data_IF_415650867905
#
_entry.id   IF_415650867905
#
_cell.length_a   1.000
_cell.length_b   1.000
_cell.length_c   1.000
_cell.angle_alpha   90.00
_cell.angle_beta   90.00
_cell.angle_gamma   90.00
#
_symmetry.space_group_name_H-M   'P 1'
#
loop_
_entity.id
_entity.type
_entity.pdbx_description
1 polymer ?
#
# COMPACT_ATOMS: atom_id res chain seq x y z
N UNK A 1 -3.23 -5.38 -5.16
CA UNK A 1 -1.60 -4.94 -4.63
C UNK A 1 -0.65 -4.86 -4.38
N UNK A 2 0.61 -5.49 -4.98
CA UNK A 2 1.57 -5.71 -4.07
C UNK A 2 2.48 -4.79 -4.35
N UNK A 3 3.02 -4.68 -2.93
CA UNK A 3 4.33 -3.35 -2.27
C UNK A 3 5.64 -4.26 -2.48
N UNK A 4 7.13 -3.46 -2.27
CA UNK A 4 8.32 -4.23 -2.05
C UNK A 4 8.81 -2.91 -2.10
N UNK A 5 9.25 -2.63 -0.96
CA UNK A 5 10.11 -1.50 -0.66
C UNK A 5 11.78 -2.44 -0.74
N UNK A 6 12.86 -0.99 -1.27
CA UNK A 6 14.07 -1.38 -1.89
C UNK A 6 15.32 -1.06 -0.91
N UNK A 7 15.14 -1.03 0.40
CA UNK A 7 16.04 -0.20 1.30
C UNK A 7 17.59 -0.05 0.85
N UNK A 8 17.77 -1.90 0.47
CA UNK A 8 19.23 -2.02 0.36
C UNK A 8 19.83 -1.49 -1.21
N UNK A 9 18.81 -1.13 -2.14
CA UNK A 9 19.15 0.11 -2.89
C UNK A 9 19.22 1.37 -2.74
N UNK A 10 18.32 2.01 -2.26
CA UNK A 10 18.16 3.70 -1.83
C UNK A 10 16.97 3.84 -0.94
N UNK A 11 17.58 3.62 0.90
CA UNK A 11 16.62 4.09 1.85
C UNK A 11 16.55 5.57 1.92
N UNK A 12 15.59 6.27 2.67
CA UNK A 12 14.93 7.31 2.30
C UNK A 12 13.30 7.65 2.62
N UNK A 13 13.27 9.07 2.55
CA UNK A 13 11.80 9.20 2.66
C UNK A 13 11.24 8.38 1.27
N UNK A 14 9.88 7.52 1.36
CA UNK A 14 9.05 7.65 0.33
C UNK A 14 8.19 8.71 -0.22
N UNK A 15 8.19 9.02 -1.10
CA UNK A 15 7.15 9.56 -2.14
C UNK A 15 5.66 8.51 -2.15
N UNK A 16 4.93 8.62 -1.95
CA UNK A 16 3.64 7.77 -1.92
C UNK A 16 3.25 8.01 -3.36
N UNK A 17 2.66 6.36 -4.04
CA UNK A 17 1.92 6.47 -5.08
C UNK A 17 0.68 6.91 -5.08
N UNK A 18 0.38 7.67 -6.87
CA UNK A 18 -0.83 8.30 -6.42
C UNK A 18 -1.81 7.57 -7.63
N UNK A 19 -3.13 8.16 -7.43
CA UNK A 19 -4.25 7.91 -8.50
C UNK A 19 -5.08 8.51 -9.09
N UNK A 20 -4.81 8.49 -10.06
CA UNK A 20 -5.61 9.83 -10.74
C UNK A 20 -6.23 9.35 -11.80
N UNK A 21 -7.46 9.77 -12.24
CA UNK A 21 -8.46 10.06 -13.93
C UNK A 21 -9.55 9.13 -13.02
N UNK A 22 -9.95 8.83 -11.51
CA UNK A 22 -11.09 8.06 -11.23
C UNK A 22 -12.01 8.09 -12.17
N UNK A 23 -12.60 6.87 -12.88
CA UNK A 23 -14.29 6.83 -13.25
C UNK A 23 -14.76 5.63 -12.59
N UNK A 24 -16.11 5.83 -11.57
CA UNK A 24 -16.52 5.29 -11.07
C UNK A 24 -16.04 4.99 -9.17
N UNK A 25 -16.19 3.92 -8.50
CA UNK A 25 -15.28 4.04 -7.47
C UNK A 25 -14.01 3.11 -7.30
N UNK A 26 -13.57 3.55 -6.62
CA UNK A 26 -12.39 2.71 -5.93
C UNK A 26 -12.33 2.89 -4.57
N UNK A 27 -11.82 1.70 -3.19
CA UNK A 27 -12.00 1.39 -2.30
C UNK A 27 -11.19 0.26 -1.59
N UNK A 28 -10.61 0.58 -0.30
CA UNK A 28 -9.59 -0.15 -0.11
C UNK A 28 -10.50 -1.67 0.45
N UNK A 29 -10.59 -2.97 0.72
CA UNK A 29 -11.15 -4.02 0.85
C UNK A 29 -10.62 -4.70 1.97
N UNK A 30 -9.14 -4.93 1.78
CA UNK A 30 -8.06 -5.55 2.47
C UNK A 30 -6.75 -5.65 1.98
N UNK A 31 -6.07 -5.55 3.95
CA UNK A 31 -4.71 -5.72 3.87
C UNK A 31 -4.36 -7.28 4.57
N UNK A 32 -3.10 -7.57 3.44
CA UNK A 32 -2.78 -8.99 3.75
C UNK A 32 -1.22 -9.74 3.12
N UNK A 33 -1.49 -10.67 2.66
CA UNK A 33 0.33 -11.01 2.17
C UNK A 33 1.11 -11.52 2.95
N UNK A 34 0.43 -11.67 4.11
CA UNK A 34 1.09 -12.31 5.77
C UNK A 34 1.97 -11.35 6.56
N UNK A 35 2.38 -10.17 5.67
CA UNK A 35 3.28 -9.42 6.50
C UNK A 35 2.73 -8.38 6.18
N UNK A 36 3.29 -7.46 7.38
CA UNK A 36 3.07 -5.95 7.50
C UNK A 36 4.45 -5.15 7.03
N UNK A 37 4.95 -4.08 5.74
CA UNK A 37 5.85 -4.06 5.97
C UNK A 37 7.40 -3.64 7.01
N UNK A 38 6.55 -3.26 8.17
CA UNK A 38 7.36 -2.37 9.13
C UNK A 38 7.63 -4.02 10.45
N UNK A 39 7.19 -5.75 10.12
CA UNK A 39 7.19 -6.47 10.20
C UNK A 39 8.89 -7.08 10.02
N UNK A 40 9.53 -7.12 11.54
CA UNK A 40 10.97 -7.95 11.19
C UNK A 40 10.70 -9.09 10.22
N UNK A 41 11.70 -8.76 9.43
CA UNK A 41 12.39 -10.04 8.53
C UNK A 41 12.56 -11.57 9.11
N UNK A 42 12.00 -12.39 8.64
CA UNK A 42 12.51 -14.27 9.44
C UNK A 42 14.18 -14.33 8.72
N UNK A 43 14.55 -14.52 10.78
CA UNK A 43 15.93 -14.95 10.47
C UNK A 43 16.41 -13.86 10.86
N UNK A 44 16.26 -12.34 11.02
CA UNK A 44 16.84 -11.37 11.50
C UNK A 44 17.22 -10.85 13.22
N UNK A 45 18.41 -10.87 13.05
CA UNK A 45 19.23 -10.36 14.40
C UNK A 45 19.36 -9.06 15.19
N UNK A 46 19.03 -8.16 14.23
CA UNK A 46 19.12 -6.67 14.73
C UNK A 46 17.59 -5.83 14.09
N UNK A 47 16.30 -7.04 14.22
CA UNK A 47 15.49 -6.32 14.22
C UNK A 47 15.14 -5.55 12.43
N UNK A 48 16.05 -5.61 11.28
CA UNK A 48 15.72 -5.70 10.20
C UNK A 48 14.44 -5.84 9.87
N UNK A 49 13.72 -5.02 9.18
CA UNK A 49 12.49 -4.86 8.66
C UNK A 49 12.23 -5.15 6.89
N UNK A 50 11.14 -4.93 6.31
CA UNK A 50 10.87 -5.36 5.12
C UNK A 50 11.17 -3.78 4.31
N UNK A 51 11.04 -2.30 5.48
CA UNK A 51 11.41 -0.99 5.24
C UNK A 51 12.70 -0.84 5.40
N UNK A 52 13.54 -2.15 5.64
CA UNK A 52 15.31 -1.79 5.99
C UNK A 52 15.92 -2.09 7.38
N UNK A 53 16.58 -1.68 7.80
CA UNK A 53 17.51 -1.71 9.13
C UNK A 53 18.66 -1.44 9.05
N UNK A 54 19.83 -1.28 10.08
CA UNK A 54 20.98 -0.78 10.08
C UNK A 54 21.71 -0.97 9.67
N UNK A 55 22.23 -1.72 8.28
CA UNK A 55 22.96 -2.42 6.80
C UNK A 55 22.58 -1.52 5.89
N UNK A 56 21.17 -1.22 5.53
CA UNK A 56 21.11 -0.94 4.52
C UNK A 56 19.62 0.54 4.63
N UNK A 57 20.32 1.05 5.72
CA UNK A 57 19.38 1.97 6.48
C UNK A 57 17.45 2.14 5.94
N UNK A 58 16.78 2.66 6.29
CA UNK A 58 15.65 2.41 6.33
C UNK A 58 14.27 3.67 5.71
N UNK A 59 13.38 3.14 5.12
CA UNK A 59 12.80 3.51 4.40
C UNK A 59 11.49 4.42 5.48
N UNK A 60 11.04 5.97 5.20
CA UNK A 60 10.58 6.46 6.10
C UNK A 60 9.14 6.96 5.19
N UNK A 61 8.22 6.55 5.94
CA UNK A 61 6.70 7.34 5.09
C UNK A 61 6.67 8.08 5.59
N UNK A 62 5.98 9.25 4.76
CA UNK A 62 5.35 10.08 5.31
C UNK A 62 4.36 10.26 6.58
N UNK A 63 4.87 11.56 7.26
CA UNK A 63 3.45 11.89 8.53
C UNK A 63 2.58 11.47 8.38
N UNK A 64 1.26 10.60 9.04
CA UNK A 64 -0.11 10.26 9.33
C UNK A 64 -0.28 9.02 8.02
N UNK A 65 0.90 8.67 7.48
CA UNK A 65 0.80 7.21 6.77
C UNK A 65 0.39 6.25 7.40
N UNK A 66 -0.18 5.08 6.90
CA UNK A 66 -0.67 3.72 7.81
C UNK A 66 0.74 3.29 7.03
N UNK A 67 1.28 1.98 8.41
CA UNK A 67 1.91 0.97 7.70
C UNK A 67 1.16 -0.18 6.25
N UNK A 68 2.18 0.20 5.16
CA UNK A 68 1.70 -0.58 4.26
C UNK A 68 1.94 -2.34 4.38
N UNK A 69 0.66 -3.29 3.61
CA UNK A 69 0.93 -4.52 3.74
C UNK A 69 1.46 -5.19 2.31
N UNK A 70 2.91 -6.44 2.37
CA UNK A 70 2.51 -6.84 1.30
C UNK A 70 1.65 -6.86 0.18
N UNK A 71 0.58 -7.29 0.71
CA UNK A 71 -0.55 -6.96 -0.52
C UNK A 71 -1.50 -6.28 -0.05
N UNK A 72 -2.39 -5.22 -0.75
CA UNK A 72 -3.49 -4.43 -0.37
C UNK A 72 -4.56 -4.69 -1.53
N UNK A 73 -5.86 -5.23 -1.36
CA UNK A 73 -6.69 -5.43 -2.01
C UNK A 73 -7.76 -4.16 -2.15
N UNK A 74 -8.06 -3.55 -3.03
CA UNK A 74 -9.30 -2.55 -3.68
C UNK A 74 -10.27 -3.06 -4.36
N UNK A 75 -11.01 -2.79 -4.41
CA UNK A 75 -12.35 -2.85 -5.09
C UNK A 75 -12.38 -1.56 -6.41
N UNK A 76 -12.52 -1.87 -7.37
CA UNK A 76 -12.58 -1.35 -8.71
C UNK A 76 -13.86 -1.26 -9.03
N UNK A 77 -14.67 -0.17 -9.28
CA UNK A 77 -15.45 -0.20 -10.42
C UNK A 77 -15.43 0.88 -11.33
N UNK A 78 -15.06 0.50 -12.85
CA UNK A 78 -14.72 1.86 -13.66
C UNK A 78 -13.09 1.54 -14.20
N UNK A 79 -12.82 2.76 -14.17
CA UNK A 79 -11.09 2.72 -13.93
C UNK A 79 -10.41 3.70 -13.71
N UNK A 80 -8.61 3.52 -13.39
CA UNK A 80 -8.13 4.80 -12.85
C UNK A 80 -7.00 4.54 -12.79
N UNK A 81 -5.89 5.23 -13.39
CA UNK A 81 -4.29 5.28 -13.28
C UNK A 81 -3.68 5.44 -12.35
N UNK A 82 -2.60 4.20 -11.47
CA UNK A 82 -1.86 4.41 -10.62
C UNK A 82 -0.52 5.02 -11.11
N UNK A 83 0.04 5.94 -10.67
CA UNK A 83 1.31 6.39 -10.97
C UNK A 83 2.47 5.93 -9.71
N UNK A 84 3.66 5.08 -10.27
CA UNK A 84 4.77 5.26 -8.93
C UNK A 84 5.41 6.52 -8.91
N UNK A 85 5.64 7.23 -8.11
CA UNK A 85 5.75 8.40 -7.96
C UNK A 85 7.46 8.24 -7.38
N UNK A 86 8.12 7.16 -7.74
CA UNK A 86 9.08 7.23 -7.19
C UNK A 86 10.26 8.04 -6.95
N UNK A 87 10.48 8.58 -5.47
CA UNK A 87 11.07 9.86 -5.30
C UNK A 87 11.86 9.59 -3.79
N UNK A 88 12.61 9.84 -3.10
CA UNK A 88 13.74 9.77 -2.26
C UNK A 88 13.82 8.26 -1.56
N UNK A 89 12.99 7.10 -2.01
CA UNK A 89 12.98 5.91 -1.45
C UNK A 89 12.98 4.84 -2.79
N UNK A 90 13.55 3.35 -3.14
CA UNK A 90 13.10 2.80 -3.87
C UNK A 90 11.69 1.81 -3.75
N UNK A 91 10.98 1.64 -4.73
CA UNK A 91 10.00 0.58 -4.27
C UNK A 91 9.20 0.08 -5.57
N UNK A 92 9.00 -1.24 -5.76
CA UNK A 92 8.38 -1.31 -6.52
C UNK A 92 6.30 -1.50 -6.46
N UNK A 93 5.82 -1.90 -7.39
CA UNK A 93 4.09 -1.42 -7.23
C UNK A 93 3.73 -2.57 -8.42
N UNK A 94 3.02 -3.81 -7.83
CA UNK A 94 2.31 -5.01 -8.60
C UNK A 94 0.77 -5.46 -8.58
N UNK A 95 0.14 -4.58 -9.68
CA UNK A 95 -1.34 -4.57 -10.21
C UNK A 95 -1.02 -5.90 -10.44
N UNK A 96 -2.69 -6.34 -10.50
CA UNK A 96 -3.17 -7.93 -10.85
C UNK A 96 -4.57 -7.58 -10.48
N UNK A 97 -5.79 -8.03 -10.94
CA UNK A 97 -6.64 -8.87 -10.69
C UNK A 97 -6.36 -9.83 -9.70
N UNK A 98 -7.39 -9.86 -8.91
CA UNK A 98 -7.81 -11.07 -7.91
C UNK A 98 -9.16 -11.65 -8.28
N UNK A 99 -9.41 -12.86 -7.62
CA UNK A 99 -10.76 -13.26 -6.68
C UNK A 99 -10.75 -13.12 -5.73
N UNK A 100 -12.29 -13.02 -4.57
CA UNK A 100 -12.83 -12.70 -3.94
C UNK A 100 -11.92 -14.04 -2.93
N UNK A 101 -12.39 -14.92 -3.11
CA UNK A 101 -11.66 -16.21 -2.75
C UNK A 101 -10.24 -16.63 -2.21
N UNK A 102 -9.53 -15.73 -3.27
CA UNK A 102 -7.93 -15.32 -3.02
C UNK A 102 -7.71 -14.48 -1.99
N UNK A 103 -8.17 -13.52 -1.98
CA UNK A 103 -8.49 -12.43 -0.99
C UNK A 103 -8.75 -12.98 0.67
N UNK A 104 -9.83 -13.49 0.79
CA UNK A 104 -10.07 -14.10 1.67
C UNK A 104 -9.09 -15.29 2.47
N UNK A 105 -8.79 -16.12 1.73
CA UNK A 105 -8.05 -17.26 2.16
C UNK A 105 -6.38 -16.09 2.29
N UNK A 106 -5.74 -15.11 1.86
CA UNK A 106 -5.24 -14.21 2.42
C UNK A 106 -5.21 -14.20 3.83
N UNK A 107 -6.38 -13.15 3.93
CA UNK A 107 -6.56 -12.20 4.99
C UNK A 107 -6.81 -13.59 6.50
N UNK A 108 -7.34 -14.69 5.70
CA UNK A 108 -7.81 -15.45 6.89
C UNK A 108 -6.64 -16.62 7.10
N UNK A 109 -5.22 -16.41 6.00
CA UNK A 109 -4.00 -17.14 6.42
C UNK A 109 -3.57 -16.75 7.88
N UNK A 110 -3.56 -17.77 8.55
CA UNK A 110 -3.01 -18.13 10.54
C UNK A 110 -1.16 -17.50 10.73
N UNK A 111 -1.12 -16.95 11.55
CA UNK A 111 0.79 -16.57 11.85
C UNK A 111 1.22 -17.59 11.66
N UNK A 112 2.17 -18.03 11.03
CA UNK A 112 3.31 -18.80 10.86
C UNK A 112 4.74 -17.95 11.42
N UNK A 113 5.16 -18.29 12.53
CA UNK A 113 6.45 -18.14 13.00
C UNK A 113 7.52 -18.28 12.19
N UNK A 114 7.69 -19.55 11.19
CA UNK A 114 8.38 -20.48 10.87
C UNK A 114 9.01 -19.49 9.39
N UNK A 115 7.62 -19.07 9.03
CA UNK A 115 7.13 -18.19 7.68
C UNK A 115 7.61 -16.47 8.07
N UNK A 116 7.77 -16.42 9.75
CA UNK A 116 7.62 -15.06 9.56
C UNK A 116 6.45 -13.88 9.34
N UNK A 117 5.37 -15.06 9.71
CA UNK A 117 4.27 -14.01 9.49
C UNK A 117 3.68 -14.00 10.90
N UNK A 118 3.28 -12.92 11.46
CA UNK A 118 3.07 -12.72 13.21
C UNK A 118 1.91 -12.42 13.20
N UNK A 119 1.05 -11.77 12.53
CA UNK A 119 -0.10 -11.19 12.53
C UNK A 119 -1.23 -11.67 11.29
N UNK A 120 -2.29 -11.97 11.54
CA UNK A 120 -3.76 -11.64 10.44
C UNK A 120 -3.71 -10.76 9.71
N UNK A 121 -4.52 -11.21 8.49
CA UNK A 121 -4.49 -9.94 7.32
C UNK A 121 -5.51 -9.34 8.39
N UNK A 122 -5.97 -8.01 7.54
CA UNK A 122 -6.95 -6.95 7.94
C UNK A 122 -8.20 -6.36 6.98
N UNK A 123 -9.67 -7.14 7.07
CA UNK A 123 -9.97 -6.36 6.92
C UNK A 123 -10.44 -4.65 6.89
N UNK A 124 -10.64 -4.51 5.76
CA UNK A 124 -11.58 -3.08 6.04
C UNK A 124 -12.07 -2.61 4.62
N UNK A 125 -13.49 -3.39 4.88
CA UNK A 125 -14.74 -2.23 4.29
C UNK A 125 -15.36 -1.42 4.63
N UNK A 126 -15.10 0.24 4.34
CA UNK A 126 -16.00 1.15 4.62
C UNK A 126 -17.23 1.60 3.86
N UNK A 127 -17.25 0.60 2.57
CA UNK A 127 -18.77 1.08 1.69
C UNK A 127 -18.62 1.75 0.95
N UNK A 128 -17.74 3.05 1.04
CA UNK A 128 -17.01 4.03 0.10
C UNK A 128 -15.65 4.38 -0.58
N UNK A 129 -15.61 5.62 -1.44
CA UNK A 129 -14.26 5.87 -2.11
C UNK A 129 -13.02 6.52 -0.42
N UNK A 130 -13.45 6.17 0.95
CA UNK A 130 -12.53 6.55 1.89
C UNK A 130 -11.80 5.05 2.20
N UNK A 131 -10.82 5.76 1.60
CA UNK A 131 -9.33 4.76 2.37
C UNK A 131 -8.64 4.55 3.22
N UNK A 132 -8.49 3.76 4.02
CA UNK A 132 -7.93 3.95 5.57
C UNK A 132 -6.30 4.45 5.87
N UNK A 133 -5.40 4.04 4.97
CA UNK A 133 -4.17 4.57 4.12
C UNK A 133 -4.81 5.92 3.39
N UNK A 134 -4.06 6.72 3.50
CA UNK A 134 -4.06 8.75 2.88
C UNK A 134 -4.37 7.98 1.30
N UNK A 135 -5.05 7.78 0.39
CA UNK A 135 -4.92 7.32 -0.76
C UNK A 135 -4.51 8.94 -1.46
N UNK A 136 -3.54 8.83 -2.06
CA UNK A 136 -3.24 10.05 -2.91
C UNK A 136 -4.13 9.63 -4.58
N UNK A 137 -5.92 10.21 -4.13
CA UNK A 137 -6.46 9.66 -5.57
C UNK A 137 -7.33 11.16 -5.43
N UNK A 138 -7.37 10.86 -6.78
CA UNK A 138 -8.40 12.07 -7.72
C UNK A 138 -9.03 11.86 -8.72
N UNK A 139 -10.31 12.49 -8.90
CA UNK A 139 -11.03 12.10 -9.91
C UNK A 139 -10.34 12.85 -11.33
N UNK A 140 -9.47 13.98 -11.04
CA UNK A 140 -8.57 14.80 -12.35
C UNK A 140 -7.86 14.00 -12.38
N UNK A 141 -6.70 14.67 -13.44
CA UNK A 141 -5.85 14.24 -14.25
C UNK A 141 -4.69 15.24 -14.06
N UNK A 142 -4.46 15.51 -13.35
CA UNK A 142 -2.70 16.61 -13.40
C UNK A 142 -1.74 16.45 -14.42
N UNK A 143 -1.28 17.56 -14.18
CA UNK A 143 -0.31 17.47 -15.28
C UNK A 143 1.10 16.66 -14.49
N UNK A 144 0.71 16.98 -13.40
CA UNK A 144 1.72 16.06 -12.13
C UNK A 144 1.39 15.45 -11.21
N UNK A 145 1.15 14.67 -10.99
CA UNK A 145 0.21 13.40 -10.80
C UNK A 145 1.16 12.92 -8.93
N UNK A 146 2.66 13.47 -8.44
CA UNK A 146 3.11 13.49 -7.67
C UNK A 146 2.49 14.57 -6.57
N UNK A 147 1.69 15.49 -7.10
CA UNK A 147 1.16 16.86 -6.54
C UNK A 147 -0.13 16.33 -5.98
N UNK A 148 -0.40 15.53 -6.11
CA UNK A 148 -2.12 14.91 -5.79
C UNK A 148 -2.01 15.23 -4.35
N UNK A 149 -2.89 15.99 -3.68
CA UNK A 149 -3.30 16.04 -2.29
C UNK A 149 -3.49 14.63 -1.55
N UNK A 150 -2.65 14.78 -0.63
CA UNK A 150 -2.71 13.31 0.29
C UNK A 150 -4.04 13.65 1.24
N UNK A 151 -5.35 12.95 0.77
CA UNK A 151 -6.42 12.73 1.44
C UNK A 151 -7.32 11.46 1.57
N UNK A 152 -7.31 10.96 2.76
CA UNK A 152 -8.11 9.98 2.48
C UNK A 152 -9.95 9.86 2.34
N UNK A 153 -10.65 11.07 1.54
CA UNK A 153 -11.47 11.78 0.70
C UNK A 153 -10.97 12.33 -0.47
N UNK A 154 -11.89 11.32 -1.48
CA UNK A 154 -12.28 12.04 -2.77
C UNK A 154 -13.26 12.67 -2.75
N UNK A 155 -13.48 13.99 -3.29
CA UNK A 155 -14.71 15.47 -3.56
C UNK A 155 -14.96 14.10 -4.92
N UNK A 156 -16.65 14.29 -4.66
CA UNK A 156 -17.52 14.16 -5.68
C UNK A 156 -17.49 15.17 -7.04
N UNK A 157 -17.48 14.63 -8.27
CA UNK A 157 -17.70 15.92 -8.66
C UNK A 157 -18.54 17.14 -8.48
N UNK A 158 -18.18 18.14 -9.03
CA UNK A 158 -19.42 18.78 -9.28
C UNK A 158 -20.94 18.64 -9.80
N UNK A 159 -21.97 18.50 -9.76
CA UNK A 159 -23.01 18.51 -10.21
C UNK A 159 -23.64 20.21 -11.12
#
# INVERSE_FOLDING_TARGET
>A
MRWQVLPGQRPGALAMPTWTGLRGKLFHVASGGGRRLDDVTPGSTDGTTWMGGPATGTTVLPTGTQQMWQNEYFWLDGSVTLHQNEQGADYNLFAQASRLDQVTDDVATPPDAGAGIVRYGLVRDTGGDTAPVPQYLTRARPADPATVPQRSRVTPPPH
#
